data_IF_251438133728
#
_entry.id   IF_251438133728
#
_cell.length_a   1.000
_cell.length_b   1.000
_cell.length_c   1.000
_cell.angle_alpha   90.00
_cell.angle_beta   90.00
_cell.angle_gamma   90.00
#
_symmetry.space_group_name_H-M   'P 1'
#
loop_
_entity.id
_entity.type
_entity.pdbx_description
1 polymer ?
#
# COMPACT_ATOMS: atom_id res chain seq x y z
N UNK A 1 -21.36 25.25 8.68
CA UNK A 1 -20.31 24.05 9.27
C UNK A 1 -19.24 24.09 8.12
N UNK A 2 -17.90 25.08 8.42
CA UNK A 2 -16.78 24.68 7.29
C UNK A 2 -16.48 23.24 7.46
N UNK A 3 -16.48 22.17 6.27
CA UNK A 3 -16.08 21.35 5.94
C UNK A 3 -14.39 21.29 6.44
N UNK A 4 -14.12 21.23 7.16
CA UNK A 4 -12.80 20.81 7.51
C UNK A 4 -12.59 19.52 6.63
N UNK A 5 -11.79 19.54 5.54
CA UNK A 5 -11.54 18.45 4.64
C UNK A 5 -10.30 18.11 4.96
N UNK A 6 -9.43 18.93 5.94
CA UNK A 6 -8.06 18.96 6.39
C UNK A 6 -8.09 17.43 7.40
N UNK A 7 -9.37 16.96 8.20
CA UNK A 7 -9.36 15.71 8.63
C UNK A 7 -9.28 14.38 7.97
N UNK A 8 -9.74 14.60 6.22
CA UNK A 8 -9.90 13.27 5.47
C UNK A 8 -8.44 12.58 5.25
N UNK A 9 -7.99 13.68 4.75
CA UNK A 9 -6.37 12.81 4.59
C UNK A 9 -5.49 13.06 5.91
N UNK A 10 -5.73 11.34 7.33
CA UNK A 10 -4.94 11.33 7.71
C UNK A 10 -4.35 10.25 7.36
N UNK A 11 -3.05 9.82 6.77
CA UNK A 11 -2.77 9.36 6.43
C UNK A 11 -1.85 8.37 7.38
N UNK A 12 -2.31 7.21 8.01
CA UNK A 12 -1.77 6.59 8.98
C UNK A 12 -0.36 6.36 8.73
N UNK A 13 0.71 6.83 9.51
CA UNK A 13 1.91 6.24 9.51
C UNK A 13 2.46 5.05 9.41
N UNK A 14 2.74 4.68 9.17
CA UNK A 14 3.00 2.77 8.59
C UNK A 14 3.78 2.70 9.47
N UNK A 15 3.35 3.21 10.91
CA UNK A 15 4.63 2.37 12.05
C UNK A 15 4.79 0.96 11.68
N UNK A 16 5.55 0.72 11.53
CA UNK A 16 6.40 -0.79 11.75
C UNK A 16 6.54 -0.95 13.59
N UNK A 17 5.18 -1.63 14.08
CA UNK A 17 5.63 -2.11 14.56
C UNK A 17 6.04 -3.48 14.40
N UNK A 18 7.23 -3.62 13.94
CA UNK A 18 7.49 -5.11 14.19
C UNK A 18 7.72 -5.42 15.63
N UNK A 19 6.46 -6.54 16.05
CA UNK A 19 6.73 -6.97 16.89
C UNK A 19 7.85 -7.35 17.32
N UNK A 20 9.01 -7.06 18.09
CA UNK A 20 10.13 -8.34 18.32
C UNK A 20 9.87 -9.47 18.35
N UNK A 21 9.73 -10.72 17.98
CA UNK A 21 9.59 -11.84 18.64
C UNK A 21 10.19 -12.35 19.94
N UNK A 22 9.67 -12.55 20.62
CA UNK A 22 10.10 -12.99 22.08
C UNK A 22 10.74 -14.07 21.81
N UNK A 23 11.39 -13.80 22.50
CA UNK A 23 12.93 -14.23 22.64
C UNK A 23 12.26 -15.54 23.94
N UNK A 24 11.97 -16.96 23.46
CA UNK A 24 11.61 -17.72 24.60
C UNK A 24 12.90 -18.63 24.89
N UNK A 25 13.66 -18.55 25.64
CA UNK A 25 14.56 -19.52 26.23
C UNK A 25 14.55 -20.99 26.05
N UNK A 26 15.27 -21.98 25.86
CA UNK A 26 15.19 -23.14 25.97
C UNK A 26 14.60 -23.66 26.69
N UNK A 27 13.94 -25.00 26.75
CA UNK A 27 14.65 -26.32 27.23
C UNK A 27 13.86 -27.50 26.44
N UNK A 28 14.81 -28.40 26.82
CA UNK A 28 14.35 -29.93 26.72
C UNK A 28 13.24 -30.51 25.83
N UNK A 29 13.13 -31.69 25.18
CA UNK A 29 13.65 -32.32 25.21
C UNK A 29 13.24 -33.22 24.07
N UNK A 30 14.33 -34.77 23.04
CA UNK A 30 14.70 -35.49 22.81
C UNK A 30 12.96 -36.40 22.04
N UNK A 31 13.08 -36.29 21.07
CA UNK A 31 13.30 -37.94 20.30
C UNK A 31 13.56 -38.39 18.67
N UNK A 32 14.50 -39.08 18.28
CA UNK A 32 15.03 -39.50 17.47
C UNK A 32 14.11 -40.52 16.80
N UNK A 33 13.73 -40.47 14.66
CA UNK A 33 13.45 -41.28 13.99
C UNK A 33 13.84 -41.36 12.87
N UNK A 34 14.62 -41.69 12.19
CA UNK A 34 14.86 -41.75 10.28
C UNK A 34 14.09 -42.00 9.79
N UNK A 35 13.51 -41.56 8.75
CA UNK A 35 13.43 -42.24 7.29
C UNK A 35 13.87 -41.59 5.59
N UNK A 36 14.32 -41.70 4.82
CA UNK A 36 14.90 -41.65 3.42
C UNK A 36 13.97 -42.00 2.97
N UNK A 37 13.79 -41.17 1.60
CA UNK A 37 13.37 -41.07 0.14
C UNK A 37 13.83 -40.22 -0.61
N UNK A 38 15.06 -40.64 -1.48
CA UNK A 38 15.70 -39.97 -2.72
C UNK A 38 14.36 -40.67 -3.49
N UNK A 39 13.85 -39.32 -4.87
CA UNK A 39 13.62 -39.47 -6.26
C UNK A 39 13.73 -38.34 -6.97
N UNK A 40 14.60 -38.61 -7.98
CA UNK A 40 15.17 -37.66 -9.21
C UNK A 40 14.12 -38.03 -10.06
N UNK A 41 14.45 -36.61 -10.95
CA UNK A 41 14.18 -36.63 -12.57
C UNK A 41 12.52 -36.30 -12.87
N UNK A 42 12.01 -35.83 -14.26
CA UNK A 42 12.99 -34.52 -14.97
C UNK A 42 12.27 -33.82 -15.25
N UNK A 43 11.72 -32.86 -16.32
CA UNK A 43 12.14 -32.23 -17.03
C UNK A 43 10.17 -31.98 -17.61
N UNK A 44 10.11 -30.18 -17.20
CA UNK A 44 9.39 -29.85 -18.54
C UNK A 44 9.70 -28.55 -18.52
N UNK A 45 10.83 -28.06 -19.88
CA UNK A 45 11.32 -27.05 -19.52
C UNK A 45 9.92 -26.28 -20.75
N UNK A 46 9.02 -24.94 -20.07
CA UNK A 46 8.42 -24.53 -20.82
C UNK A 46 8.29 -22.85 -20.44
N UNK A 47 9.43 -21.95 -21.58
CA UNK A 47 8.82 -21.19 -22.30
C UNK A 47 9.15 -19.36 -21.18
N UNK A 48 10.06 -19.20 -20.77
CA UNK A 48 9.96 -17.60 -20.75
C UNK A 48 8.95 -16.77 -20.42
N UNK A 49 7.95 -17.27 -19.68
CA UNK A 49 6.90 -15.57 -19.40
C UNK A 49 7.91 -14.63 -19.08
N UNK A 50 7.57 -14.02 -20.22
CA UNK A 50 8.71 -12.30 -20.01
C UNK A 50 8.67 -12.09 -18.82
N UNK A 51 9.66 -12.12 -17.85
CA UNK A 51 9.49 -11.51 -16.69
C UNK A 51 10.36 -9.72 -17.00
N UNK A 52 9.79 -8.92 -17.85
CA UNK A 52 9.91 -7.90 -17.42
C UNK A 52 9.61 -7.52 -15.81
N UNK A 53 10.67 -7.13 -15.49
CA UNK A 53 10.95 -7.06 -13.80
C UNK A 53 9.63 -5.57 -13.89
N UNK A 54 8.65 -5.38 -13.22
CA UNK A 54 7.87 -4.45 -13.76
C UNK A 54 8.99 -3.11 -12.74
N UNK A 55 9.20 -1.93 -13.48
CA UNK A 55 9.85 -1.32 -12.71
C UNK A 55 8.73 -0.14 -11.23
N UNK A 56 8.96 -0.36 -10.19
CA UNK A 56 8.30 0.20 -9.06
C UNK A 56 8.74 2.23 -8.84
N UNK A 57 9.55 2.32 -10.33
CA UNK A 57 9.83 3.99 -10.26
C UNK A 57 8.46 4.77 -11.10
N UNK A 58 8.19 3.14 -11.92
CA UNK A 58 6.75 3.52 -12.74
C UNK A 58 5.56 3.85 -11.99
N UNK A 59 5.62 3.32 -10.61
CA UNK A 59 4.51 3.71 -9.88
C UNK A 59 3.92 5.46 -10.18
N UNK A 60 2.92 5.40 -10.50
CA UNK A 60 1.88 6.97 -10.56
C UNK A 60 0.69 6.92 -9.48
N UNK A 61 1.00 7.45 -8.29
CA UNK A 61 -0.17 7.58 -7.51
C UNK A 61 -1.73 7.99 -8.12
N UNK A 62 -1.19 9.65 -8.54
CA UNK A 62 -2.51 10.18 -9.35
C UNK A 62 -2.07 11.07 -10.44
N UNK A 63 -2.52 11.35 -11.80
CA UNK A 63 -2.28 12.50 -12.54
C UNK A 63 -3.22 13.76 -12.62
N UNK A 64 -2.45 14.58 -12.84
CA UNK A 64 -3.02 16.19 -12.54
C UNK A 64 -4.16 16.31 -13.39
N UNK A 65 -4.48 15.45 -14.47
CA UNK A 65 -6.16 14.87 -15.04
C UNK A 65 -6.85 14.19 -14.25
N UNK A 66 -6.76 13.40 -13.76
CA UNK A 66 -7.51 12.73 -12.31
C UNK A 66 -8.02 14.02 -11.36
N UNK A 67 -6.99 14.61 -11.11
CA UNK A 67 -7.50 15.94 -10.30
C UNK A 67 -8.02 16.84 -10.38
N UNK A 68 -8.25 17.27 -11.58
CA UNK A 68 -8.68 18.07 -12.41
C UNK A 68 -9.61 18.33 -12.66
N UNK A 69 -9.99 16.51 -13.00
CA UNK A 69 -12.05 16.25 -12.80
C UNK A 69 -12.50 16.43 -12.47
N UNK A 70 -12.04 16.36 -10.95
CA UNK A 70 -13.12 16.51 -9.90
C UNK A 70 -13.84 17.73 -9.68
N UNK A 71 -15.56 17.68 -9.65
CA UNK A 71 -16.48 18.73 -9.96
C UNK A 71 -17.22 18.29 -8.40
N UNK A 72 -17.73 17.19 -8.20
CA UNK A 72 -18.53 17.30 -7.38
C UNK A 72 -18.32 16.06 -6.16
N UNK A 73 -18.84 15.68 -5.22
CA UNK A 73 -18.35 14.94 -3.94
C UNK A 73 -18.55 13.43 -4.60
N UNK A 74 -19.10 13.33 -5.78
CA UNK A 74 -19.02 12.18 -6.29
C UNK A 74 -18.02 11.74 -7.00
N UNK A 75 -17.14 12.71 -7.25
CA UNK A 75 -16.33 13.01 -8.50
C UNK A 75 -14.78 12.36 -7.63
N UNK A 76 -14.99 12.83 -6.76
CA UNK A 76 -13.97 13.11 -5.52
C UNK A 76 -14.01 11.48 -5.04
N UNK A 77 -15.05 11.09 -4.55
CA UNK A 77 -15.14 9.66 -3.98
C UNK A 77 -14.92 8.71 -5.39
N UNK A 78 -15.24 9.16 -6.40
CA UNK A 78 -14.72 7.75 -7.51
C UNK A 78 -13.34 7.87 -8.00
N UNK A 79 -12.51 9.28 -7.58
CA UNK A 79 -11.07 9.40 -7.92
C UNK A 79 -10.41 8.98 -6.87
N UNK A 80 -10.82 8.98 -5.58
CA UNK A 80 -10.24 8.35 -4.53
C UNK A 80 -10.19 6.73 -4.38
N UNK A 81 -11.06 6.48 -4.77
CA UNK A 81 -11.18 4.81 -4.70
C UNK A 81 -10.64 3.87 -5.99
N UNK A 82 -10.75 4.87 -7.01
CA UNK A 82 -9.76 4.78 -8.23
C UNK A 82 -7.99 4.56 -7.88
N UNK A 83 -7.82 5.56 -7.07
CA UNK A 83 -6.29 5.28 -6.22
C UNK A 83 -6.04 4.60 -5.42
N UNK A 84 -7.06 4.14 -4.73
CA UNK A 84 -6.64 2.87 -4.04
C UNK A 84 -6.74 1.51 -4.51
N UNK A 85 -7.25 1.34 -5.40
CA UNK A 85 -7.20 -0.32 -6.44
C UNK A 85 -5.94 -0.34 -6.88
N UNK A 86 -6.21 1.39 -7.78
CA UNK A 86 -4.68 1.25 -8.57
C UNK A 86 -3.63 0.89 -7.39
N UNK A 87 -3.12 1.23 -6.12
CA UNK A 87 -2.01 1.27 -5.82
C UNK A 87 -1.85 -0.41 -4.90
N UNK A 88 -3.51 -0.88 -4.22
CA UNK A 88 -3.56 -2.41 -4.47
C UNK A 88 -3.00 -3.39 -5.64
N UNK A 89 -3.47 -2.93 -7.02
CA UNK A 89 -2.91 -3.69 -8.22
C UNK A 89 -1.48 -3.46 -8.30
N UNK A 90 -0.82 -2.46 -7.92
CA UNK A 90 0.34 -1.91 -7.91
C UNK A 90 1.24 -3.27 -7.34
N UNK A 91 1.14 -2.68 -5.98
CA UNK A 91 1.68 -3.59 -4.95
C UNK A 91 1.49 -4.96 -5.35
N UNK A 92 0.51 -5.45 -5.83
CA UNK A 92 -0.03 -6.89 -6.04
C UNK A 92 1.27 -7.45 -6.59
N UNK A 93 1.14 -6.62 -8.09
CA UNK A 93 1.88 -7.08 -9.40
C UNK A 93 3.58 -7.11 -8.86
N UNK A 94 4.17 -5.80 -7.32
CA UNK A 94 5.35 -6.31 -6.76
C UNK A 94 5.86 -7.16 -6.21
N UNK A 95 4.41 -8.09 -5.82
CA UNK A 95 4.78 -9.77 -5.13
C UNK A 95 5.41 -10.29 -5.97
N UNK A 96 5.23 -10.12 -6.68
CA UNK A 96 6.09 -11.68 -7.73
C UNK A 96 7.92 -11.21 -7.79
N UNK A 97 8.05 -9.69 -7.95
CA UNK A 97 9.65 -9.40 -7.45
C UNK A 97 10.54 -9.74 -6.44
N UNK A 98 9.43 -9.87 -4.70
CA UNK A 98 9.66 -9.89 -3.89
C UNK A 98 10.13 -11.41 -3.75
N UNK A 99 11.68 -11.62 -3.32
CA UNK A 99 12.24 -12.76 -2.35
C UNK A 99 11.36 -13.81 -1.69
N UNK A 100 11.61 -14.97 -1.87
CA UNK A 100 10.80 -15.90 -0.90
C UNK A 100 11.11 -15.45 0.55
N UNK A 101 12.11 -15.22 0.89
CA UNK A 101 12.14 -15.43 2.54
C UNK A 101 11.07 -13.38 3.19
N UNK A 102 11.28 -12.95 2.09
CA UNK A 102 10.34 -11.54 2.42
C UNK A 102 8.86 -11.63 1.92
N UNK A 103 8.50 -12.69 1.00
CA UNK A 103 7.03 -12.72 0.30
C UNK A 103 5.72 -12.95 1.56
N UNK A 104 5.82 -13.85 2.05
CA UNK A 104 4.99 -13.55 3.03
C UNK A 104 4.70 -12.13 4.36
N UNK A 105 5.90 -11.72 4.44
CA UNK A 105 5.46 -10.67 4.91
C UNK A 105 5.14 -9.16 4.28
N UNK A 106 5.25 -9.15 2.78
CA UNK A 106 5.02 -8.38 2.23
C UNK A 106 3.41 -8.78 1.65
N UNK A 107 2.96 -9.78 1.42
CA UNK A 107 1.54 -9.89 1.02
C UNK A 107 0.57 -9.84 2.28
N UNK A 108 1.34 -10.03 3.55
CA UNK A 108 0.44 -9.44 5.04
C UNK A 108 0.95 -8.05 4.99
N UNK A 109 1.32 -7.56 4.82
CA UNK A 109 1.46 -5.68 4.30
C UNK A 109 0.61 -5.04 3.67
N UNK A 110 0.72 -5.97 2.24
CA UNK A 110 -0.55 -5.08 1.48
C UNK A 110 -1.83 -5.70 2.06
N UNK A 111 -2.36 -6.86 2.64
CA UNK A 111 -3.42 -6.87 2.54
C UNK A 111 -3.96 -6.32 4.51
N UNK A 112 -2.72 -6.04 5.09
CA UNK A 112 -3.76 -5.25 6.62
C UNK A 112 -3.55 -3.79 5.86
N UNK A 113 -2.77 -3.36 4.75
CA UNK A 113 -2.81 -1.63 4.21
C UNK A 113 -4.39 -1.50 3.24
N UNK A 114 -4.52 -3.02 2.47
CA UNK A 114 -6.20 -3.12 1.73
C UNK A 114 -7.10 -2.02 2.93
N UNK A 115 -7.40 -3.65 3.85
CA UNK A 115 -8.14 -3.31 5.58
C UNK A 115 -7.84 -1.49 5.58
N UNK A 116 -7.24 -0.95 5.88
CA UNK A 116 -7.34 0.53 5.86
C UNK A 116 -8.11 1.28 5.24
N UNK A 117 -7.38 0.87 3.81
CA UNK A 117 -7.99 1.05 2.82
C UNK A 117 -9.10 1.72 2.46
N UNK A 118 -9.75 0.31 2.88
CA UNK A 118 -11.28 0.01 2.50
C UNK A 118 -11.86 0.95 3.93
N UNK A 119 -11.18 1.24 5.09
CA UNK A 119 -11.86 2.01 5.92
C UNK A 119 -12.17 3.37 5.62
N UNK A 120 -10.81 3.99 5.14
CA UNK A 120 -11.02 5.32 4.74
C UNK A 120 -11.69 5.92 3.68
N UNK A 121 -12.19 4.67 2.31
CA UNK A 121 -12.81 5.12 1.53
C UNK A 121 -14.12 5.09 2.15
N UNK A 122 -14.70 3.90 3.13
CA UNK A 122 -16.35 4.09 3.77
C UNK A 122 -16.42 4.77 4.91
N UNK A 123 -14.93 5.92 5.52
CA UNK A 123 -15.15 7.16 6.04
C UNK A 123 -15.26 8.48 5.14
N UNK A 124 -14.71 8.07 3.97
CA UNK A 124 -14.84 9.28 3.30
C UNK A 124 -16.03 9.68 2.76
N UNK A 125 -16.96 8.26 2.47
CA UNK A 125 -17.82 8.43 1.58
C UNK A 125 -19.16 8.52 2.69
N UNK A 126 -19.51 8.13 3.71
CA UNK A 126 -20.19 8.54 4.70
C UNK A 126 -19.97 10.10 4.88
N UNK A 127 -18.58 10.89 5.20
CA UNK A 127 -18.73 11.94 5.68
C UNK A 127 -19.27 12.72 4.53
N UNK A 128 -18.96 12.55 3.17
CA UNK A 128 -19.56 13.74 2.14
C UNK A 128 -21.07 12.77 2.03
N UNK A 129 -21.25 11.96 2.31
CA UNK A 129 -23.08 11.33 2.18
C UNK A 129 -23.85 12.20 2.95
N UNK A 130 -23.40 12.81 4.59
CA UNK A 130 -23.92 13.39 5.10
C UNK A 130 -23.59 14.91 5.25
N UNK A 131 -23.24 15.04 3.91
CA UNK A 131 -23.30 16.89 3.45
C UNK A 131 -23.78 17.03 2.09
N UNK A 132 -23.91 15.71 1.72
CA UNK A 132 -24.87 16.03 0.35
C UNK A 132 -24.71 14.81 -0.21
N UNK A 133 -25.63 14.61 -1.83
CA UNK A 133 -25.70 13.90 -2.65
C UNK A 133 -23.91 13.56 -3.33
N UNK A 134 -24.28 12.61 -4.52
CA UNK A 134 -22.80 12.65 -4.83
C UNK A 134 -22.80 13.80 -6.01
N UNK A 135 -24.26 14.28 -6.55
CA UNK A 135 -24.00 15.82 -7.45
C UNK A 135 -23.68 16.97 -6.87
N UNK A 136 -23.45 16.50 -5.26
CA UNK A 136 -23.33 18.17 -5.07
C UNK A 136 -21.67 18.60 -5.51
N UNK A 137 -21.74 19.75 -5.70
CA UNK A 137 -21.00 20.18 -6.42
C UNK A 137 -19.74 21.16 -5.45
N UNK A 138 -18.64 20.97 -5.43
CA UNK A 138 -17.62 21.45 -4.52
C UNK A 138 -17.97 23.43 -5.07
N UNK A 139 -18.11 24.04 -3.29
CA UNK A 139 -17.87 25.30 -3.67
C UNK A 139 -16.30 25.96 -4.15
N UNK A 140 -16.18 26.77 -4.54
CA UNK A 140 -14.93 27.01 -5.37
C UNK A 140 -13.79 26.88 -4.71
N UNK A 141 -14.01 27.60 -3.40
CA UNK A 141 -12.81 27.34 -3.06
C UNK A 141 -12.56 26.36 -2.34
N UNK A 142 -13.05 25.67 -1.54
CA UNK A 142 -13.37 24.03 -1.21
C UNK A 142 -12.73 23.24 -2.29
N UNK A 143 -12.79 23.57 -3.66
CA UNK A 143 -12.45 22.72 -4.52
C UNK A 143 -10.86 23.57 -4.80
N UNK A 144 -10.67 24.47 -4.94
CA UNK A 144 -9.63 24.73 -4.95
C UNK A 144 -8.25 24.21 -4.05
N UNK A 145 -8.51 24.46 -2.84
CA UNK A 145 -7.97 23.61 -1.65
C UNK A 145 -8.20 22.21 -1.82
N UNK A 146 -8.81 21.65 -1.99
CA UNK A 146 -9.12 20.45 -1.94
C UNK A 146 -7.70 19.99 -2.93
N UNK A 147 -7.57 20.17 -4.14
CA UNK A 147 -7.05 20.08 -5.58
C UNK A 147 -5.52 20.29 -5.35
N UNK A 148 -5.11 21.17 -3.88
CA UNK A 148 -3.87 21.92 -4.04
C UNK A 148 -3.30 20.56 -2.76
N UNK A 149 -4.67 20.68 -1.75
CA UNK A 149 -3.74 19.49 -0.95
C UNK A 149 -3.74 18.02 -1.64
N UNK A 150 -4.34 17.28 -2.86
CA UNK A 150 -4.38 16.41 -3.30
C UNK A 150 -2.58 16.76 -3.82
N UNK A 151 -2.11 17.58 -4.92
CA UNK A 151 -1.27 17.82 -5.30
C UNK A 151 0.01 17.82 -3.95
N UNK A 152 -0.02 17.92 -3.12
CA UNK A 152 0.92 18.11 -1.99
C UNK A 152 0.94 16.79 -1.41
N UNK A 153 0.08 16.37 -1.08
CA UNK A 153 -0.35 14.59 -0.83
C UNK A 153 0.48 13.40 -1.68
N UNK A 154 0.14 13.68 -3.08
CA UNK A 154 0.96 13.10 -4.13
C UNK A 154 2.24 12.57 -4.09
N UNK A 155 3.02 13.29 -3.76
CA UNK A 155 4.31 13.38 -4.04
C UNK A 155 5.00 12.49 -2.83
N UNK A 156 4.29 12.76 -1.48
CA UNK A 156 4.89 12.06 -0.33
C UNK A 156 4.66 10.86 -0.12
N UNK A 157 2.92 10.33 -0.47
CA UNK A 157 2.71 9.49 -0.67
C UNK A 157 3.00 8.03 -1.75
N UNK A 158 3.36 8.33 -2.94
CA UNK A 158 4.08 8.02 -3.72
C UNK A 158 5.56 7.40 -3.15
N UNK A 159 6.49 8.38 -2.70
CA UNK A 159 8.04 8.04 -2.11
C UNK A 159 7.48 7.00 -1.08
N UNK A 160 6.43 7.20 -0.53
CA UNK A 160 6.17 6.45 1.15
C UNK A 160 5.90 5.11 0.27
N UNK A 161 4.92 4.56 -0.41
CA UNK A 161 4.59 3.52 -1.79
C UNK A 161 5.83 2.96 -2.33
N UNK A 162 6.53 3.78 -2.98
CA UNK A 162 8.12 2.84 -3.59
C UNK A 162 9.22 2.98 -2.43
N UNK A 163 9.06 3.31 -1.59
CA UNK A 163 9.82 2.96 -0.51
C UNK A 163 9.51 1.71 0.27
N UNK A 164 8.15 1.59 0.21
CA UNK A 164 8.02 0.50 0.92
C UNK A 164 7.84 -0.44 -0.09
N UNK A 165 7.58 -0.69 -1.46
CA UNK A 165 7.95 -2.01 -2.49
C UNK A 165 9.87 -2.22 -2.57
N UNK A 166 10.12 -1.37 -2.35
CA UNK A 166 11.70 -1.21 -2.35
C UNK A 166 12.95 -1.78 -1.43
N UNK A 167 11.88 -1.33 -0.15
CA UNK A 167 12.38 -2.62 1.06
C UNK A 167 12.37 -3.96 0.88
N UNK A 168 11.30 -4.32 -0.21
CA UNK A 168 10.75 -5.88 0.27
C UNK A 168 11.59 -6.27 -0.89
N UNK A 169 11.60 -5.66 -2.30
CA UNK A 169 12.23 -6.20 -3.30
C UNK A 169 13.79 -6.14 -3.42
N UNK A 170 14.14 -5.13 -2.76
CA UNK A 170 15.56 -4.71 -2.64
C UNK A 170 16.64 -5.77 -1.48
N UNK A 171 15.81 -5.68 -0.36
CA UNK A 171 15.93 -6.02 0.87
C UNK A 171 16.86 -5.28 1.46
N UNK A 172 17.14 -3.94 1.49
CA UNK A 172 17.31 -3.11 2.37
C UNK A 172 17.12 -3.56 3.53
N UNK A 173 17.62 -3.99 4.72
CA UNK A 173 17.75 -4.09 5.90
C UNK A 173 18.00 -2.58 6.79
N UNK A 174 16.52 -2.21 6.89
CA UNK A 174 16.02 -0.67 7.42
C UNK A 174 16.51 -0.75 8.44
N UNK A 175 17.76 -0.61 8.56
CA UNK A 175 18.32 0.11 9.67
C UNK A 175 18.80 1.70 9.90
N UNK A 176 17.67 2.24 9.45
CA UNK A 176 17.63 3.62 10.02
C UNK A 176 17.93 3.62 11.33
N UNK A 177 19.35 3.08 12.37
CA UNK A 177 19.28 4.03 13.31
C UNK A 177 19.34 5.32 14.59
N UNK A 178 17.70 5.77 14.00
CA UNK A 178 17.58 7.01 14.70
C UNK A 178 18.28 6.71 15.76
N UNK A 179 19.50 7.09 16.42
CA UNK A 179 19.84 7.12 17.81
C UNK A 179 19.52 8.55 17.80
N UNK A 180 18.15 8.43 18.84
CA UNK A 180 18.16 9.60 19.87
C UNK A 180 18.78 9.76 21.21
N UNK A 181 19.82 10.48 21.00
CA UNK A 181 20.26 10.83 22.31
C UNK A 181 19.78 11.55 23.17
#
# INVERSE_FOLDING_TARGET
MTLSIARILAFTSLAVCVNKPKEKTQTSSSSQTTSKVMTKTSSKEEKASSNASLDIDDFVYFTDEEIESIKTYGDYKNVYRKINDRMVEFTTKVADQVPGERKEAYLAAIERNKARLEDTIAQTDKVYSEHGSDNTVFPKEELDSLISQMKTVRSTTEESVKGFMHRYVDGEDGQSSTSQE
#
